data_IF_765046493104
#
_entry.id   IF_765046493104
#
_cell.length_a   1.000
_cell.length_b   1.000
_cell.length_c   1.000
_cell.angle_alpha   90.00
_cell.angle_beta   90.00
_cell.angle_gamma   90.00
#
_symmetry.space_group_name_H-M   'P 1'
#
loop_
_entity.id
_entity.type
_entity.pdbx_description
1 polymer ?
#
# COMPACT_ATOMS: atom_id res chain seq x y z
N UNK A 1 7.72 -9.83 -0.40
CA UNK A 1 7.03 -9.58 -1.61
C UNK A 1 6.63 -8.29 -1.93
N UNK A 2 6.51 -7.15 -1.43
CA UNK A 2 5.67 -5.62 -1.41
C UNK A 2 7.16 -5.12 -2.16
N UNK A 3 8.24 -4.98 -2.03
CA UNK A 3 9.27 -4.88 -2.37
C UNK A 3 9.89 -5.31 -3.97
N UNK A 4 9.49 -6.53 -3.65
CA UNK A 4 9.86 -7.64 -5.55
C UNK A 4 9.01 -7.83 -6.80
N UNK A 5 7.80 -7.95 -5.95
CA UNK A 5 6.77 -8.09 -6.81
C UNK A 5 5.39 -6.85 -6.71
N UNK A 6 5.41 -5.94 -6.29
CA UNK A 6 4.63 -4.80 -6.15
C UNK A 6 4.72 -4.19 -7.42
N UNK A 7 4.51 -3.86 -8.21
CA UNK A 7 4.90 -3.22 -9.70
C UNK A 7 5.45 -1.53 -9.69
N UNK A 8 4.78 -0.49 -8.47
CA UNK A 8 5.40 0.53 -8.55
C UNK A 8 6.11 0.85 -7.32
N UNK A 9 5.91 -0.21 -6.01
CA UNK A 9 6.95 -0.51 -4.87
C UNK A 9 8.25 -1.25 -5.62
N UNK A 10 7.92 -1.61 -6.80
CA UNK A 10 9.76 -1.97 -7.81
C UNK A 10 10.31 -1.02 -8.04
N UNK A 11 9.35 -0.36 -8.99
CA UNK A 11 9.49 0.98 -9.90
C UNK A 11 10.61 2.25 -8.69
N UNK A 12 9.47 2.34 -7.33
CA UNK A 12 10.32 3.19 -6.74
C UNK A 12 11.51 2.82 -5.78
N UNK A 13 11.67 2.03 -6.00
CA UNK A 13 13.02 0.92 -5.59
C UNK A 13 14.17 1.14 -6.68
N UNK A 14 13.94 0.72 -7.45
CA UNK A 14 14.31 1.22 -8.63
C UNK A 14 15.30 2.52 -9.19
N UNK A 15 13.67 2.96 -9.07
CA UNK A 15 14.35 4.87 -9.30
C UNK A 15 14.90 5.13 -8.35
N UNK A 16 15.18 5.14 -7.17
CA UNK A 16 16.05 5.38 -6.07
C UNK A 16 17.29 5.28 -6.37
N UNK A 17 17.58 3.56 -6.57
CA UNK A 17 18.51 2.93 -6.84
C UNK A 17 19.10 3.72 -8.22
N UNK A 18 18.51 4.06 -9.28
CA UNK A 18 19.09 4.30 -10.46
C UNK A 18 19.74 5.74 -10.37
N UNK A 19 18.83 6.88 -9.65
CA UNK A 19 19.34 8.04 -9.50
C UNK A 19 21.04 8.23 -8.80
N UNK A 20 21.09 7.07 -7.98
CA UNK A 20 21.77 7.34 -7.15
C UNK A 20 22.90 6.71 -7.64
N UNK A 21 22.97 5.99 -9.01
CA UNK A 21 23.92 5.43 -9.57
C UNK A 21 24.57 6.52 -10.90
N UNK A 22 23.51 7.24 -10.81
CA UNK A 22 23.16 8.34 -12.13
C UNK A 22 24.31 9.19 -11.36
N UNK A 23 24.73 9.45 -9.91
CA UNK A 23 25.44 10.35 -9.05
C UNK A 23 24.39 11.55 -8.53
N UNK A 24 23.01 11.49 -8.74
CA UNK A 24 22.20 12.79 -8.55
C UNK A 24 21.62 12.24 -6.90
N UNK A 25 22.29 13.19 -6.37
CA UNK A 25 21.63 13.92 -5.27
C UNK A 25 19.81 13.61 -4.95
N UNK A 26 19.24 13.00 -4.25
CA UNK A 26 17.72 12.65 -4.26
C UNK A 26 17.08 12.91 -3.16
N UNK A 27 15.46 13.52 -3.25
CA UNK A 27 15.03 13.42 -2.27
C UNK A 27 13.91 12.62 -1.75
N UNK A 28 13.70 12.04 -0.88
CA UNK A 28 12.86 10.64 -0.39
C UNK A 28 11.73 11.25 0.37
N UNK A 29 10.28 11.78 -0.40
CA UNK A 29 9.37 11.80 0.57
C UNK A 29 8.56 10.52 0.76
N UNK A 30 8.97 10.27 2.39
CA UNK A 30 8.40 8.85 2.59
C UNK A 30 6.94 9.53 3.51
N UNK A 31 6.19 8.40 3.72
CA UNK A 31 5.15 8.14 5.08
C UNK A 31 5.65 7.77 5.78
N UNK A 32 5.03 8.08 7.27
CA UNK A 32 5.50 7.76 8.19
C UNK A 32 5.90 6.63 8.40
N UNK A 33 5.38 5.41 7.68
CA UNK A 33 5.77 4.09 7.64
C UNK A 33 6.01 3.77 6.26
N UNK A 34 7.41 3.26 6.08
CA UNK A 34 7.64 2.74 4.65
C UNK A 34 7.46 0.92 5.03
N UNK A 35 6.96 0.32 4.33
CA UNK A 35 7.10 -1.07 4.46
C UNK A 35 8.33 -1.95 4.51
N UNK A 36 8.52 -2.84 4.87
CA UNK A 36 9.97 -3.29 5.19
C UNK A 36 11.22 -2.60 4.86
N UNK A 37 11.22 -1.29 5.96
CA UNK A 37 12.37 -0.36 5.81
C UNK A 37 13.45 -0.87 5.73
N UNK A 38 13.95 -1.88 6.60
CA UNK A 38 15.01 -1.86 6.96
C UNK A 38 15.89 -2.93 5.25
N UNK A 39 14.75 -3.94 4.65
CA UNK A 39 15.17 -4.64 3.47
C UNK A 39 15.24 -3.31 2.02
N UNK A 40 14.53 -2.48 2.77
CA UNK A 40 14.88 -1.58 1.04
C UNK A 40 16.23 -0.67 1.38
N UNK A 41 16.20 -0.62 2.25
CA UNK A 41 17.58 -0.03 2.69
C UNK A 41 18.77 -0.73 2.22
N UNK A 42 19.13 -2.08 2.78
CA UNK A 42 20.07 -3.19 2.89
C UNK A 42 20.20 -3.19 1.44
N UNK A 43 18.92 -3.40 0.45
CA UNK A 43 18.72 -3.33 -0.88
C UNK A 43 19.80 -2.65 -1.43
N UNK A 44 18.96 -1.03 -1.25
CA UNK A 44 19.98 0.28 -2.17
C UNK A 44 21.54 0.21 -1.74
N UNK A 45 21.56 -0.28 -0.18
CA UNK A 45 23.39 0.02 -0.05
C UNK A 45 24.08 -1.40 -0.82
N UNK A 46 23.59 -2.49 -0.70
CA UNK A 46 24.01 -4.00 -1.22
C UNK A 46 24.03 -3.50 -3.14
N UNK A 47 23.30 -2.72 -3.57
CA UNK A 47 23.25 -1.77 -4.98
C UNK A 47 24.30 -0.97 -5.09
N UNK A 48 24.39 -0.57 -4.41
CA UNK A 48 25.77 0.91 -4.09
C UNK A 48 27.32 0.22 -4.43
N UNK A 49 27.16 -0.49 -3.24
CA UNK A 49 28.25 -1.34 -3.07
C UNK A 49 28.32 -2.32 -4.10
N UNK A 50 27.80 -2.80 -5.11
CA UNK A 50 28.15 -3.69 -6.12
C UNK A 50 28.55 -2.42 -7.47
N UNK A 51 28.01 -1.42 -7.40
CA UNK A 51 28.36 -0.67 -8.47
C UNK A 51 29.86 -0.24 -8.55
N UNK A 52 30.06 0.32 -7.44
CA UNK A 52 31.17 1.26 -6.69
C UNK A 52 31.61 0.65 -5.54
N UNK A 53 32.76 -0.38 -5.15
CA UNK A 53 33.33 -1.05 -4.51
C UNK A 53 33.72 0.59 -3.56
N UNK A 54 34.15 0.71 -3.98
CA UNK A 54 35.44 2.09 -3.59
C UNK A 54 34.52 3.42 -2.62
N UNK A 55 33.18 3.30 -3.20
CA UNK A 55 32.12 4.39 -2.34
C UNK A 55 31.89 3.88 -1.31
N UNK A 56 31.51 4.55 -0.25
CA UNK A 56 31.28 4.47 1.39
C UNK A 56 29.80 5.07 1.36
N UNK A 57 28.76 3.90 1.98
CA UNK A 57 27.29 4.59 2.20
C UNK A 57 27.47 5.12 4.08
N UNK A 58 27.28 6.55 3.65
CA UNK A 58 27.60 7.04 5.63
C UNK A 58 26.10 7.24 5.82
N UNK A 59 25.73 6.64 7.18
CA UNK A 59 23.73 6.99 7.67
C UNK A 59 24.20 8.34 8.54
N UNK A 60 23.26 9.52 8.53
CA UNK A 60 23.52 10.73 9.09
C UNK A 60 22.20 10.65 10.01
N UNK A 61 21.62 10.66 11.14
CA UNK A 61 20.75 10.77 11.77
C UNK A 61 20.77 12.09 12.03
N UNK A 62 19.78 12.93 11.82
CA UNK A 62 19.71 14.72 12.43
C UNK A 62 18.32 15.23 12.65
N UNK A 63 17.49 14.00 13.63
CA UNK A 63 15.71 14.38 14.10
C UNK A 63 16.18 15.03 15.14
N UNK A 64 17.50 15.16 16.02
CA UNK A 64 17.92 15.96 17.15
C UNK A 64 18.37 17.19 16.86
N UNK A 65 18.73 17.65 15.50
CA UNK A 65 19.72 18.89 15.10
C UNK A 65 18.76 19.59 14.27
N UNK A 66 19.00 21.32 14.57
CA UNK A 66 18.33 22.23 14.24
C UNK A 66 19.54 23.19 13.56
N UNK A 67 19.34 23.39 12.05
CA UNK A 67 19.90 23.83 10.99
C UNK A 67 19.64 25.60 10.79
N UNK A 68 19.89 26.84 10.97
CA UNK A 68 19.16 27.98 10.44
C UNK A 68 19.65 28.22 9.34
N UNK A 69 20.77 27.64 8.82
CA UNK A 69 21.25 27.73 7.65
C UNK A 69 21.82 26.79 6.46
N UNK A 70 22.34 27.16 5.32
CA UNK A 70 22.78 25.72 4.53
C UNK A 70 24.73 25.94 4.98
N UNK A 71 24.64 26.74 5.62
CA UNK A 71 26.09 26.95 6.13
C UNK A 71 26.39 26.21 7.46
N UNK A 72 25.62 25.78 8.48
CA UNK A 72 25.31 25.67 9.55
C UNK A 72 25.37 23.80 9.26
N UNK A 73 24.74 23.40 8.35
CA UNK A 73 24.47 21.82 7.59
C UNK A 73 26.20 21.61 7.11
N UNK A 74 26.59 22.83 6.41
CA UNK A 74 28.37 22.26 5.92
C UNK A 74 28.93 22.33 6.62
N UNK A 75 28.90 23.24 8.23
CA UNK A 75 29.68 22.86 8.87
C UNK A 75 29.59 21.60 10.13
N UNK A 76 28.72 21.38 10.14
CA UNK A 76 28.45 20.13 10.78
C UNK A 76 28.63 18.87 9.82
N UNK A 77 28.52 18.80 9.02
CA UNK A 77 29.54 18.01 7.89
C UNK A 77 31.09 17.62 8.19
N UNK A 78 31.41 19.44 8.00
CA UNK A 78 33.07 19.37 7.76
C UNK A 78 33.11 18.87 9.48
N UNK A 79 32.49 18.64 10.28
CA UNK A 79 33.12 18.42 11.89
C UNK A 79 32.72 16.85 11.73
N UNK A 80 31.76 16.10 11.20
CA UNK A 80 31.56 14.73 11.17
C UNK A 80 32.75 14.11 10.94
N UNK A 81 33.13 14.64 9.20
CA UNK A 81 34.37 14.02 8.22
C UNK A 81 35.38 14.67 9.02
N UNK A 82 35.43 15.47 9.98
CA UNK A 82 36.85 15.89 10.76
C UNK A 82 37.89 16.83 10.02
N UNK A 83 37.23 17.29 8.88
CA UNK A 83 38.24 18.03 7.76
C UNK A 83 38.48 19.42 8.31
N UNK A 84 39.81 19.12 8.75
CA UNK A 84 40.95 19.94 9.42
C UNK A 84 41.23 21.37 9.12
N UNK A 85 41.01 22.12 7.63
CA UNK A 85 41.71 22.79 6.84
C UNK A 85 40.63 24.09 7.45
N UNK A 86 41.85 25.25 7.06
CA UNK A 86 41.36 26.57 7.36
C UNK A 86 40.06 27.22 6.49
N UNK A 87 39.10 27.67 6.20
CA UNK A 87 38.13 27.88 5.21
C UNK A 87 38.54 29.43 5.29
N UNK A 88 38.17 29.94 4.14
CA UNK A 88 38.42 31.08 3.52
C UNK A 88 37.28 32.17 4.13
N UNK A 89 37.96 33.40 4.67
CA UNK A 89 36.48 34.27 4.80
C UNK A 89 35.63 34.66 3.68
N UNK A 90 34.20 34.23 3.74
CA UNK A 90 33.34 34.66 2.58
C UNK A 90 33.14 33.89 1.81
N UNK A 91 33.84 32.20 1.99
CA UNK A 91 33.66 31.09 1.34
C UNK A 91 32.18 30.34 2.22
N UNK A 92 31.43 29.52 1.61
CA UNK A 92 30.32 28.65 1.95
C UNK A 92 30.96 27.61 2.51
N UNK A 93 30.57 26.85 3.77
CA UNK A 93 31.08 25.59 3.56
C UNK A 93 30.71 24.52 2.50
N UNK A 94 29.81 25.01 1.32
CA UNK A 94 29.90 23.58 0.54
C UNK A 94 30.90 23.98 -0.62
N UNK A 95 31.21 25.42 -1.29
CA UNK A 95 32.28 25.83 -1.60
C UNK A 95 33.54 25.28 -1.61
N UNK A 96 33.94 25.51 0.07
CA UNK A 96 35.31 25.37 1.14
C UNK A 96 35.09 23.76 0.59
N UNK A 97 34.43 22.80 0.74
CA UNK A 97 34.26 21.39 0.65
C UNK A 97 34.11 20.79 -0.84
N UNK A 98 33.54 21.36 -1.31
CA UNK A 98 33.39 20.80 -2.94
C UNK A 98 34.87 21.06 -3.74
N UNK A 99 35.74 22.38 -3.32
CA UNK A 99 37.03 22.47 -3.80
C UNK A 99 37.78 21.84 -3.34
N UNK A 100 38.16 20.98 -2.58
CA UNK A 100 38.94 19.79 -1.97
C UNK A 100 38.66 18.73 -2.58
N UNK A 101 40.44 18.14 -2.93
CA UNK A 101 39.85 16.75 -3.50
C UNK A 101 40.16 15.70 -2.43
N UNK A 102 41.06 16.36 -1.66
CA UNK A 102 41.44 15.01 -0.24
C UNK A 102 40.58 14.50 1.09
N UNK A 103 38.86 15.17 0.49
CA UNK A 103 37.93 14.64 1.36
C UNK A 103 37.53 13.14 1.03
N UNK A 104 37.55 12.46 2.59
CA UNK A 104 36.41 11.20 2.42
C UNK A 104 35.41 11.46 2.16
N UNK A 105 34.64 12.30 2.20
CA UNK A 105 32.70 13.05 2.00
C UNK A 105 33.16 12.85 -0.11
N UNK A 106 33.85 13.02 -0.68
CA UNK A 106 33.95 13.02 -2.10
C UNK A 106 33.71 11.54 -2.38
N UNK A 107 33.59 10.49 -1.77
CA UNK A 107 33.56 8.53 -2.64
C UNK A 107 32.33 8.26 -1.37
N UNK A 108 31.86 9.04 -0.89
CA UNK A 108 30.57 8.91 0.18
C UNK A 108 29.06 9.21 -0.35
N UNK A 109 28.38 8.43 -0.55
CA UNK A 109 26.71 8.31 -0.28
C UNK A 109 26.08 8.89 1.08
N UNK A 110 25.92 10.13 1.39
CA UNK A 110 25.55 10.47 2.56
C UNK A 110 23.76 10.54 2.44
N UNK A 111 23.47 9.26 3.29
CA UNK A 111 21.69 8.68 3.68
C UNK A 111 21.61 9.83 5.22
N UNK A 112 20.56 10.92 4.71
CA UNK A 112 20.72 11.98 5.88
C UNK A 112 19.23 11.55 6.21
N UNK A 113 18.65 10.59 7.49
CA UNK A 113 17.66 10.65 7.82
C UNK A 113 17.37 11.53 9.19
N UNK A 114 15.78 11.79 9.19
CA UNK A 114 14.88 12.57 10.16
C UNK A 114 14.94 13.75 9.92
N UNK A 115 15.14 14.40 8.71
CA UNK A 115 15.28 15.49 8.14
C UNK A 115 13.83 15.95 8.48
N UNK A 116 13.44 17.09 9.05
CA UNK A 116 12.52 17.62 9.25
C UNK A 116 11.96 19.08 8.29
N UNK A 117 11.19 19.33 8.36
CA UNK A 117 10.44 20.74 7.80
C UNK A 117 11.73 21.85 8.18
N UNK A 118 11.99 22.06 8.87
CA UNK A 118 12.85 23.41 9.56
C UNK A 118 14.43 22.91 8.94
N UNK A 119 14.67 22.08 8.52
CA UNK A 119 15.66 21.44 8.16
C UNK A 119 15.79 21.15 6.93
N UNK A 120 15.14 20.82 6.21
CA UNK A 120 15.08 20.31 4.48
C UNK A 120 15.16 21.21 3.97
N UNK A 121 14.93 22.81 4.08
CA UNK A 121 15.47 23.81 2.66
C UNK A 121 16.74 23.91 3.18
N UNK A 122 17.52 23.71 4.28
CA UNK A 122 18.96 24.01 4.91
C UNK A 122 19.75 23.07 3.26
N UNK A 123 19.67 21.35 3.93
CA UNK A 123 20.42 20.42 3.26
C UNK A 123 19.89 20.68 1.46
N UNK A 124 18.64 20.25 1.41
CA UNK A 124 18.71 21.01 -0.02
C UNK A 124 19.82 22.05 -0.67
N UNK A 125 19.37 23.20 0.12
CA UNK A 125 20.57 24.44 -0.37
C UNK A 125 22.22 24.18 -0.16
N UNK A 126 22.50 23.25 0.63
CA UNK A 126 23.68 23.06 0.78
C UNK A 126 24.39 21.86 -0.27
N UNK A 127 23.55 20.71 -0.24
CA UNK A 127 23.51 20.19 -1.37
C UNK A 127 23.72 20.66 -2.64
N UNK A 128 22.80 21.26 -3.03
CA UNK A 128 23.10 21.79 -4.52
C UNK A 128 23.82 23.09 -4.69
N UNK A 129 24.00 23.42 -3.99
CA UNK A 129 25.44 24.53 -3.58
C UNK A 129 27.03 23.41 -3.77
N UNK A 130 27.31 22.84 -3.67
CA UNK A 130 28.14 21.73 -3.08
C UNK A 130 28.56 20.99 -4.37
N UNK A 131 27.36 20.24 -5.00
CA UNK A 131 26.96 19.82 -6.30
C UNK A 131 27.93 20.89 -7.21
N UNK A 132 26.83 22.30 -7.16
CA UNK A 132 27.70 22.97 -8.20
C UNK A 132 28.98 23.37 -8.34
N UNK A 133 29.67 23.18 -7.16
CA UNK A 133 31.33 23.16 -6.92
C UNK A 133 32.10 22.39 -7.39
N UNK A 134 31.49 21.13 -7.35
CA UNK A 134 32.10 19.41 -8.24
C UNK A 134 32.03 19.52 -9.65
N UNK A 135 31.49 20.51 -10.53
CA UNK A 135 31.59 20.41 -11.70
C UNK A 135 32.37 20.04 -12.55
N UNK A 136 33.81 20.06 -11.98
CA UNK A 136 34.86 19.43 -13.17
C UNK A 136 35.37 18.10 -12.27
N UNK A 137 34.74 17.17 -11.04
CA UNK A 137 35.46 16.36 -10.07
C UNK A 137 34.86 15.28 -10.87
N UNK A 138 35.51 13.98 -10.84
CA UNK A 138 35.44 12.68 -10.95
C UNK A 138 34.36 12.09 -10.13
N UNK A 139 35.09 12.55 -9.15
CA UNK A 139 34.56 11.69 -7.54
C UNK A 139 33.61 12.86 -6.25
N UNK A 140 32.40 12.80 -6.69
CA UNK A 140 31.93 13.54 -5.45
C UNK A 140 31.00 12.52 -4.46
N UNK A 141 29.97 13.54 -3.39
CA UNK A 141 29.38 13.17 -2.64
C UNK A 141 28.18 13.14 -3.15
N UNK A 142 27.06 12.31 -2.76
CA UNK A 142 26.11 12.26 -3.70
C UNK A 142 24.95 12.32 -2.47
N UNK A 143 23.85 12.97 -1.89
CA UNK A 143 23.35 13.23 -0.77
C UNK A 143 21.54 12.39 -1.10
N UNK A 144 21.24 11.82 -0.31
CA UNK A 144 20.00 10.69 -0.01
C UNK A 144 19.26 11.48 1.33
N UNK A 145 18.45 12.57 0.91
CA UNK A 145 17.44 13.24 1.76
C UNK A 145 16.33 12.88 2.64
N UNK A 146 16.10 12.47 3.43
CA UNK A 146 14.64 11.66 3.88
C UNK A 146 14.21 12.29 4.45
N UNK A 147 12.99 12.50 4.44
CA UNK A 147 11.99 13.10 5.08
C UNK A 147 10.78 12.44 5.39
N UNK A 148 10.25 12.41 6.48
CA UNK A 148 9.11 11.35 6.90
C UNK A 148 7.54 12.68 6.60
N UNK A 149 6.80 12.61 5.43
CA UNK A 149 5.97 13.56 5.24
C UNK A 149 5.52 13.75 7.02
N UNK A 150 4.89 15.34 7.48
CA UNK A 150 3.97 15.51 8.78
C UNK A 150 3.00 16.23 8.00
N UNK A 151 2.45 15.85 6.69
CA UNK A 151 1.45 16.62 5.98
C UNK A 151 1.41 18.12 5.25
N UNK A 152 2.54 18.16 4.89
CA UNK A 152 3.05 19.38 4.02
C UNK A 152 3.64 19.09 2.84
N UNK A 153 2.61 19.30 1.88
CA UNK A 153 2.05 19.00 0.74
C UNK A 153 3.00 20.68 -0.39
N UNK A 154 3.84 21.25 0.30
CA UNK A 154 4.19 22.12 -0.49
C UNK A 154 5.69 22.55 0.25
N UNK A 155 6.46 21.47 -0.48
CA UNK A 155 7.97 21.93 0.39
C UNK A 155 8.61 21.96 -1.22
N UNK A 156 9.88 22.84 -0.92
CA UNK A 156 10.28 23.34 -2.08
C UNK A 156 10.84 22.64 -2.75
N UNK A 157 10.72 22.63 -3.93
CA UNK A 157 11.71 21.92 -5.21
C UNK A 157 13.03 22.16 -5.93
N UNK A 158 14.09 21.44 -5.58
CA UNK A 158 15.31 22.25 -6.21
C UNK A 158 15.91 21.39 -7.29
N UNK A 159 16.93 22.40 -8.51
CA UNK A 159 16.69 22.20 -9.43
C UNK A 159 17.66 20.64 -10.03
N UNK A 160 18.43 20.68 -9.17
CA UNK A 160 19.21 19.84 -8.71
C UNK A 160 19.22 18.72 -8.39
N UNK A 161 18.39 18.16 -7.46
CA UNK A 161 18.25 17.14 -6.71
C UNK A 161 16.50 16.69 -7.10
N UNK A 162 16.82 15.41 -7.60
CA UNK A 162 15.80 14.68 -8.07
C UNK A 162 14.74 13.91 -6.98
N UNK A 163 13.40 14.23 -7.02
CA UNK A 163 12.34 14.05 -5.71
C UNK A 163 11.84 13.04 -5.93
N UNK A 164 11.38 12.14 -5.21
CA UNK A 164 10.61 10.97 -5.28
C UNK A 164 9.19 10.99 -4.05
N UNK A 165 8.65 11.78 -4.77
CA UNK A 165 7.48 11.40 -3.85
C UNK A 165 6.42 9.85 -3.79
N UNK A 166 6.31 9.63 -2.43
CA UNK A 166 5.73 8.44 -2.27
C UNK A 166 4.21 8.33 -2.96
N UNK A 167 3.31 9.51 -2.11
CA UNK A 167 2.03 9.45 -2.27
C UNK A 167 1.73 9.62 -3.99
N UNK A 168 2.93 9.97 -4.73
CA UNK A 168 2.85 10.55 -6.47
C UNK A 168 2.65 8.39 -6.79
N UNK A 169 3.70 8.00 -6.36
CA UNK A 169 4.25 6.58 -6.96
C UNK A 169 3.35 5.29 -6.24
N UNK A 170 2.86 5.42 -5.42
CA UNK A 170 2.21 3.81 -4.54
C UNK A 170 0.96 4.37 -4.28
N UNK A 171 -0.11 4.13 -4.75
CA UNK A 171 -1.59 4.21 -5.02
C UNK A 171 -2.05 2.87 -3.92
N UNK A 172 -3.62 3.49 -3.37
CA UNK A 172 -4.31 2.23 -2.95
C UNK A 172 -4.46 1.28 -3.35
N UNK A 173 -4.56 1.38 -4.75
CA UNK A 173 -4.53 -0.01 -5.71
C UNK A 173 -3.36 -1.01 -5.74
N UNK A 174 -1.95 -0.54 -5.56
CA UNK A 174 -0.55 -1.41 -4.83
C UNK A 174 -1.19 -2.12 -3.31
N UNK A 175 -1.46 -1.51 -2.78
CA UNK A 175 -1.71 -1.81 -1.42
C UNK A 175 -3.62 -3.63 -1.89
N UNK A 176 -3.87 -3.23 -2.54
CA UNK A 176 -5.38 -3.89 -2.75
C UNK A 176 -4.20 -5.11 -3.53
N UNK A 177 -3.34 -4.85 -4.90
CA UNK A 177 -2.83 -6.21 -5.65
C UNK A 177 -2.07 -7.05 -4.66
N UNK A 178 -1.20 -5.75 -4.00
CA UNK A 178 -0.40 -7.08 -2.40
C UNK A 178 -1.17 -7.77 -1.38
N UNK A 179 -2.34 -7.24 -1.29
CA UNK A 179 -3.16 -8.30 -0.18
C UNK A 179 -3.71 -9.31 -1.32
N UNK A 180 -3.99 -9.09 -2.44
CA UNK A 180 -4.22 -9.91 -3.60
C UNK A 180 -3.41 -11.22 -3.64
N UNK A 181 -2.10 -11.22 -3.76
CA UNK A 181 -1.22 -11.92 -3.82
C UNK A 181 -0.87 -12.56 -2.44
N UNK A 182 -1.04 -12.02 -1.79
CA UNK A 182 -0.82 -12.64 0.19
C UNK A 182 -2.08 -13.96 0.09
N UNK A 183 -3.17 -13.69 -0.08
CA UNK A 183 -4.16 -14.59 -0.07
C UNK A 183 -3.74 -15.33 -1.32
N UNK A 184 -2.74 -15.66 -2.60
CA UNK A 184 -3.38 -16.37 -3.65
C UNK A 184 -2.86 -17.87 -3.08
N UNK A 185 -2.22 -18.27 -2.34
CA UNK A 185 -1.85 -19.52 -2.02
C UNK A 185 -3.36 -19.98 -0.86
N UNK A 186 -4.47 -19.81 -0.43
CA UNK A 186 -5.53 -20.13 0.00
C UNK A 186 -5.85 -21.22 -0.67
N UNK A 187 -6.43 -22.19 0.14
CA UNK A 187 -6.94 -23.33 -0.54
C UNK A 187 -8.34 -23.36 -0.60
N UNK A 188 -8.71 -22.27 -1.33
CA UNK A 188 -10.69 -21.83 -1.46
C UNK A 188 -10.60 -20.84 -2.73
N UNK A 189 -12.38 -20.79 -2.79
CA UNK A 189 -12.13 -20.37 -4.00
C UNK A 189 -11.86 -18.83 -4.59
N UNK A 190 -11.88 -18.52 -5.52
CA UNK A 190 -11.42 -17.39 -6.50
C UNK A 190 -12.31 -16.36 -5.11
N UNK A 191 -13.44 -16.79 -5.79
CA UNK A 191 -14.69 -16.12 -4.98
C UNK A 191 -14.54 -15.37 -3.21
N UNK A 192 -13.56 -16.54 -2.88
CA UNK A 192 -13.24 -16.65 -1.67
C UNK A 192 -12.47 -15.57 -1.26
N UNK A 193 -11.08 -15.76 -2.25
CA UNK A 193 -9.87 -15.21 -1.83
C UNK A 193 -9.87 -13.26 -2.42
N UNK A 194 -10.97 -13.17 -3.18
CA UNK A 194 -11.00 -11.92 -3.56
C UNK A 194 -11.92 -11.06 -2.55
N UNK A 195 -12.95 -12.02 -1.32
CA UNK A 195 -13.59 -11.36 -0.02
C UNK A 195 -12.40 -11.32 0.66
N UNK A 196 -11.43 -12.19 0.94
CA UNK A 196 -10.77 -12.02 1.95
C UNK A 196 -9.56 -10.91 1.68
N UNK A 197 -9.33 -10.74 0.33
CA UNK A 197 -8.15 -9.87 0.20
C UNK A 197 -8.76 -8.08 0.40
N UNK A 198 -10.44 -8.15 -0.38
CA UNK A 198 -11.13 -6.94 0.19
C UNK A 198 -10.99 -6.60 1.44
N UNK A 199 -11.21 -7.59 2.47
CA UNK A 199 -11.26 -7.29 3.94
C UNK A 199 -9.90 -6.88 4.47
N UNK A 200 -8.76 -7.55 3.85
CA UNK A 200 -7.44 -7.21 4.77
C UNK A 200 -6.79 -6.29 4.24
N UNK A 201 -7.53 -5.37 2.58
CA UNK A 201 -6.99 -4.02 2.24
C UNK A 201 -7.70 -3.23 2.77
N UNK A 202 -9.35 -3.36 3.23
CA UNK A 202 -9.79 -2.39 3.86
C UNK A 202 -9.48 -2.26 5.71
N UNK A 203 -9.37 -3.48 6.19
CA UNK A 203 -8.94 -2.97 7.71
C UNK A 203 -7.50 -2.72 7.72
N UNK A 204 -6.76 -3.36 6.85
CA UNK A 204 -5.32 -3.04 6.75
C UNK A 204 -4.73 -1.58 6.50
N UNK A 205 -5.80 -0.73 6.13
CA UNK A 205 -5.72 0.96 5.83
C UNK A 205 -4.76 1.70 5.61
N UNK A 206 -4.23 0.72 4.25
CA UNK A 206 -2.86 1.20 3.28
C UNK A 206 -1.61 0.78 3.99
N UNK A 207 -1.35 -0.30 5.33
CA UNK A 207 -0.45 -0.41 5.77
C UNK A 207 0.17 -1.64 5.48
N UNK A 208 0.86 -1.84 4.42
CA UNK A 208 1.39 -3.08 3.70
C UNK A 208 1.76 -4.50 5.31
N UNK A 209 2.37 -3.69 5.47
CA UNK A 209 2.89 -4.85 6.82
C UNK A 209 1.91 -5.47 7.73
N UNK A 210 0.98 -4.20 7.70
CA UNK A 210 -0.13 -4.89 8.57
C UNK A 210 -1.64 -6.03 7.50
N UNK A 211 -1.40 -5.32 6.71
CA UNK A 211 -1.95 -6.46 5.53
C UNK A 211 -1.71 -7.74 5.20
N UNK A 212 -0.12 -7.53 5.65
CA UNK A 212 0.51 -9.14 5.76
C UNK A 212 0.13 -10.03 6.39
N UNK A 213 0.46 -9.08 7.85
CA UNK A 213 0.15 -9.78 9.48
C UNK A 213 -1.16 -10.36 8.96
N UNK A 214 -2.33 -9.14 9.12
CA UNK A 214 -3.91 -9.71 8.55
C UNK A 214 -4.05 -11.32 7.92
N UNK A 215 -3.07 -11.03 7.20
CA UNK A 215 -3.80 -12.20 5.93
C UNK A 215 -3.00 -13.92 6.40
N UNK A 216 -2.13 -13.98 7.40
CA UNK A 216 -1.58 -15.05 7.98
C UNK A 216 -2.28 -15.77 9.01
N UNK A 217 -3.75 -14.92 8.62
CA UNK A 217 -5.13 -15.25 9.76
C UNK A 217 -6.28 -16.29 8.77
N UNK A 218 -5.82 -15.84 7.71
CA UNK A 218 -6.30 -16.63 6.68
C UNK A 218 -7.53 -16.33 6.51
N UNK A 219 -8.35 -17.68 6.53
CA UNK A 219 -10.47 -18.14 6.71
C UNK A 219 -10.96 -17.13 7.95
N UNK A 220 -9.62 -17.48 8.94
CA UNK A 220 -9.87 -17.18 10.41
C UNK A 220 -10.42 -15.41 10.43
N UNK A 221 -9.54 -14.52 9.93
CA UNK A 221 -9.92 -12.95 9.86
C UNK A 221 -11.25 -13.19 8.99
N UNK A 222 -11.68 -13.59 7.65
CA UNK A 222 -12.76 -13.47 7.38
C UNK A 222 -14.05 -14.00 8.24
N UNK A 223 -13.52 -14.89 9.03
CA UNK A 223 -14.83 -15.57 9.78
C UNK A 223 -14.90 -14.34 11.09
N UNK A 224 -14.03 -13.89 11.81
CA UNK A 224 -14.31 -13.12 12.73
C UNK A 224 -13.40 -11.96 12.75
N UNK A 225 -13.39 -10.83 11.55
CA UNK A 225 -12.49 -10.05 11.52
C UNK A 225 -12.25 -8.68 12.78
N UNK A 226 -13.58 -8.78 13.99
CA UNK A 226 -13.14 -8.04 15.01
C UNK A 226 -12.32 -8.88 15.74
N UNK A 227 -12.39 -10.51 15.74
CA UNK A 227 -11.24 -10.81 16.66
C UNK A 227 -10.06 -11.03 16.56
N UNK A 228 -10.02 -11.34 15.14
CA UNK A 228 -8.56 -11.06 14.83
C UNK A 228 -8.12 -9.79 14.60
N UNK A 229 -8.37 -8.62 14.53
CA UNK A 229 -7.64 -7.42 14.87
C UNK A 229 -7.26 -7.21 16.10
N UNK A 230 -8.41 -7.57 17.14
CA UNK A 230 -7.58 -7.59 18.43
C UNK A 230 -6.46 -7.97 18.92
N UNK A 231 -6.35 -9.03 18.45
CA UNK A 231 -5.34 -10.06 18.89
C UNK A 231 -3.90 -9.56 17.60
N UNK A 232 -4.02 -8.99 16.63
CA UNK A 232 -3.19 -8.52 16.01
C UNK A 232 -2.91 -7.55 16.67
N UNK A 233 -3.52 -6.29 17.31
CA UNK A 233 -3.03 -5.29 17.62
C UNK A 233 -2.41 -5.20 19.16
N UNK A 234 -3.01 -6.55 19.83
CA UNK A 234 -1.92 -6.49 21.10
C UNK A 234 -0.73 -6.86 20.64
N UNK A 235 -0.17 -7.74 19.82
CA UNK A 235 1.36 -8.16 18.73
C UNK A 235 1.87 -7.41 18.19
N UNK A 236 1.33 -6.78 16.92
CA UNK A 236 1.87 -5.60 16.23
C UNK A 236 2.28 -4.62 16.43
N UNK A 237 2.97 -3.66 16.29
CA UNK A 237 4.02 -2.74 16.92
C UNK A 237 4.23 -1.90 15.48
N UNK A 238 3.93 -1.25 15.50
CA UNK A 238 4.10 -0.04 14.04
C UNK A 238 6.57 0.29 14.01
N UNK A 239 6.52 0.79 15.45
CA UNK A 239 7.93 0.60 15.52
C UNK A 239 7.91 0.12 17.46
N UNK A 240 9.00 0.26 18.31
CA UNK A 240 9.25 -0.62 19.39
C UNK A 240 8.29 0.71 20.56
N UNK A 241 7.99 1.71 20.45
CA UNK A 241 6.58 1.84 21.22
C UNK A 241 5.00 1.89 20.71
N UNK A 242 5.06 2.12 18.96
CA UNK A 242 3.77 2.39 18.43
C UNK A 242 2.74 1.46 18.61
N UNK A 243 1.47 1.31 19.15
CA UNK A 243 0.27 0.11 18.79
C UNK A 243 -0.73 1.28 17.84
N UNK A 244 -0.91 -0.02 17.28
CA UNK A 244 -2.13 -0.08 16.03
C UNK A 244 -3.39 0.60 17.06
N UNK A 245 -3.64 1.60 16.20
CA UNK A 245 -4.87 2.12 17.07
C UNK A 245 -6.12 1.17 16.52
N UNK A 246 -6.72 0.35 17.02
CA UNK A 246 -7.77 -0.16 16.45
C UNK A 246 -9.31 0.67 16.37
N UNK A 247 -9.36 0.40 14.98
CA UNK A 247 -11.11 0.83 14.37
C UNK A 247 -12.22 0.59 15.21
N UNK A 248 -13.00 1.45 15.19
CA UNK A 248 -14.14 1.03 16.53
C UNK A 248 -14.65 -0.20 15.84
N UNK A 249 -15.36 -0.67 16.92
CA UNK A 249 -16.71 -1.42 16.06
C UNK A 249 -17.25 -1.64 14.89
N UNK A 250 -18.00 -0.88 15.36
CA UNK A 250 -18.84 0.11 14.40
C UNK A 250 -17.80 0.08 12.64
N UNK A 251 -17.33 0.59 12.61
CA UNK A 251 -16.43 0.42 11.55
C UNK A 251 -15.98 -0.57 11.07
N UNK A 252 -15.36 -1.40 11.86
CA UNK A 252 -15.50 -3.05 11.49
C UNK A 252 -16.69 -3.45 10.62
N UNK A 253 -17.82 -3.33 11.40
CA UNK A 253 -19.20 -3.90 10.58
C UNK A 253 -19.32 -3.22 9.41
N UNK A 254 -19.23 -1.97 9.35
CA UNK A 254 -19.45 -1.47 7.91
C UNK A 254 -18.28 -1.86 6.72
N UNK A 255 -17.13 -1.62 7.13
CA UNK A 255 -16.02 -2.47 6.09
C UNK A 255 -16.66 -4.29 5.87
N UNK A 256 -16.71 -5.01 7.07
CA UNK A 256 -17.40 -6.10 6.26
C UNK A 256 -18.80 -5.93 5.41
N UNK A 257 -19.56 -5.24 5.46
CA UNK A 257 -21.07 -4.55 4.99
C UNK A 257 -21.07 -4.59 3.36
N UNK A 258 -19.54 -3.65 3.28
CA UNK A 258 -18.83 -3.07 2.35
C UNK A 258 -18.02 -4.18 1.15
N UNK A 259 -17.52 -5.23 1.95
CA UNK A 259 -16.77 -5.76 1.41
C UNK A 259 -17.23 -7.28 0.88
N UNK A 260 -18.68 -7.39 1.67
CA UNK A 260 -20.19 -8.34 1.49
C UNK A 260 -20.48 -7.74 -0.01
N UNK A 261 -20.87 -6.41 0.05
CA UNK A 261 -21.65 -5.63 -0.94
C UNK A 261 -20.72 -6.30 -2.11
N UNK A 262 -19.51 -6.17 -2.17
CA UNK A 262 -18.46 -5.93 -3.05
C UNK A 262 -18.49 -7.18 -4.09
N UNK A 263 -18.41 -8.05 -3.21
CA UNK A 263 -18.44 -9.87 -3.36
C UNK A 263 -19.01 -10.68 -3.55
N UNK A 264 -20.12 -10.40 -2.23
CA UNK A 264 -21.03 -11.86 -2.04
C UNK A 264 -22.15 -11.19 -3.02
N UNK A 265 -23.05 -10.18 -3.40
CA UNK A 265 -24.44 -9.51 -4.07
C UNK A 265 -23.32 -9.86 -5.39
N UNK A 266 -22.19 -9.63 -6.35
CA UNK A 266 -22.03 -9.83 -7.52
C UNK A 266 -22.53 -11.43 -7.93
N UNK A 267 -21.93 -12.18 -6.80
CA UNK A 267 -22.38 -13.59 -7.16
C UNK A 267 -23.61 -14.19 -7.05
N UNK A 268 -24.37 -13.72 -5.90
CA UNK A 268 -25.85 -13.77 -5.96
C UNK A 268 -26.63 -13.27 -7.13
N UNK A 269 -26.03 -12.57 -7.60
CA UNK A 269 -26.60 -11.56 -9.15
C UNK A 269 -26.38 -12.45 -10.26
N UNK A 270 -25.36 -13.09 -10.15
CA UNK A 270 -24.89 -14.63 -11.59
C UNK A 270 -25.94 -15.52 -10.96
N UNK A 271 -25.79 -15.82 -9.84
CA UNK A 271 -27.17 -17.20 -9.72
C UNK A 271 -27.97 -16.51 -10.15
N UNK A 272 -28.90 -15.44 -10.12
CA UNK A 272 -30.09 -15.10 -10.19
C UNK A 272 -30.50 -14.85 -11.80
N UNK A 273 -29.54 -14.97 -12.55
CA UNK A 273 -29.31 -14.73 -14.11
C UNK A 273 -29.12 -16.34 -14.65
N UNK A 274 -28.35 -16.81 -14.12
CA UNK A 274 -28.63 -18.56 -14.71
C UNK A 274 -29.47 -19.24 -14.07
N UNK A 275 -30.15 -18.74 -13.19
CA UNK A 275 -31.47 -19.21 -12.92
C UNK A 275 -32.73 -18.93 -13.73
N UNK A 276 -32.52 -18.04 -14.32
CA UNK A 276 -33.51 -17.18 -15.32
C UNK A 276 -33.03 -17.29 -17.19
N UNK A 277 -31.94 -17.95 -17.04
CA UNK A 277 -31.38 -18.41 -18.52
C UNK A 277 -32.03 -19.88 -18.62
N UNK A 278 -31.90 -20.83 -17.46
CA UNK A 278 -32.08 -21.82 -17.25
C UNK A 278 -33.63 -22.27 -17.24
N UNK A 279 -34.51 -21.36 -16.59
CA UNK A 279 -35.78 -21.37 -16.89
C UNK A 279 -36.72 -20.29 -17.99
N UNK A 280 -35.32 -19.85 -18.92
CA UNK A 280 -35.85 -18.69 -19.44
C UNK A 280 -37.27 -19.23 -20.61
N UNK A 281 -37.22 -19.87 -21.00
CA UNK A 281 -39.04 -20.12 -21.99
C UNK A 281 -40.17 -20.25 -21.27
N UNK A 282 -40.19 -21.12 -19.92
CA UNK A 282 -41.10 -20.98 -18.86
C UNK A 282 -41.13 -19.92 -18.56
N UNK A 283 -40.77 -19.13 -18.00
CA UNK A 283 -40.72 -17.63 -17.76
C UNK A 283 -41.30 -17.19 -18.49
N UNK A 284 -40.46 -17.08 -19.58
CA UNK A 284 -41.10 -16.23 -20.72
C UNK A 284 -42.83 -16.71 -21.03
N UNK A 285 -42.99 -17.97 -21.39
CA UNK A 285 -44.89 -18.29 -21.54
C UNK A 285 -45.33 -17.67 -19.51
N UNK A 286 -44.93 -17.62 -18.86
CA UNK A 286 -45.62 -17.02 -17.98
C UNK A 286 -46.31 -15.48 -17.74
N UNK A 287 -45.02 -14.67 -17.91
CA UNK A 287 -44.73 -13.47 -18.17
C UNK A 287 -45.22 -12.81 -19.66
N UNK A 288 -46.11 -13.54 -20.35
CA UNK A 288 -46.68 -13.35 -21.61
C UNK A 288 -48.09 -11.88 -21.59
N UNK A 289 -48.46 -12.10 -20.33
CA UNK A 289 -49.58 -11.46 -20.24
C UNK A 289 -49.26 -9.59 -19.68
N UNK A 290 -47.95 -9.76 -18.76
CA UNK A 290 -47.14 -8.74 -17.86
C UNK A 290 -46.83 -7.34 -19.08
N UNK A 291 -46.31 -8.16 -19.81
CA UNK A 291 -45.27 -7.39 -21.02
C UNK A 291 -44.08 -7.03 -20.52
N UNK A 292 -43.51 -8.04 -19.53
CA UNK A 292 -42.44 -7.90 -19.21
C UNK A 292 -41.35 -9.23 -19.33
N UNK A 293 -40.07 -8.78 -19.41
CA UNK A 293 -38.72 -9.67 -19.63
C UNK A 293 -38.00 -10.64 -18.99
N UNK A 294 -37.91 -11.81 -18.63
CA UNK A 294 -37.62 -12.90 -17.64
C UNK A 294 -36.34 -12.42 -17.22
N UNK A 295 -35.33 -11.69 -17.76
CA UNK A 295 -34.53 -10.71 -17.24
C UNK A 295 -34.86 -9.57 -16.26
N UNK A 296 -35.81 -9.23 -16.34
CA UNK A 296 -35.77 -8.05 -15.51
C UNK A 296 -36.81 -8.24 -13.80
N UNK A 297 -37.07 -9.50 -14.01
CA UNK A 297 -37.69 -10.37 -12.58
C UNK A 297 -36.23 -10.02 -11.99
N UNK A 298 -37.16 -10.04 -10.51
CA UNK A 298 -35.87 -10.05 -9.62
C UNK A 298 -35.82 -11.13 -8.65
N UNK A 299 -34.78 -11.66 -8.05
CA UNK A 299 -34.63 -12.75 -6.84
C UNK A 299 -36.12 -13.09 -5.79
N UNK A 300 -36.36 -11.50 -5.67
CA UNK A 300 -37.78 -12.10 -4.81
C UNK A 300 -39.48 -12.19 -5.73
N UNK A 301 -39.38 -11.80 -7.08
CA UNK A 301 -40.14 -11.55 -8.21
C UNK A 301 -40.34 -13.58 -8.71
N UNK A 302 -38.70 -14.05 -8.57
CA UNK A 302 -38.90 -15.59 -9.09
C UNK A 302 -39.31 -16.43 -7.62
N UNK A 303 -39.17 -15.84 -6.42
CA UNK A 303 -39.35 -16.85 -5.29
C UNK A 303 -41.11 -16.68 -5.42
N UNK A 304 -41.83 -15.42 -5.74
CA UNK A 304 -43.22 -15.64 -5.68
C UNK A 304 -43.63 -16.19 -6.45
N UNK A 305 -43.17 -16.64 -7.28
CA UNK A 305 -43.90 -17.58 -9.40
C UNK A 305 -43.59 -18.61 -8.32
N UNK A 306 -42.89 -19.13 -7.15
CA UNK A 306 -42.76 -20.93 -7.24
C UNK A 306 -43.28 -20.90 -5.92
N UNK A 307 -43.72 -20.42 -5.35
CA UNK A 307 -44.56 -19.68 -3.87
C UNK A 307 -46.00 -19.97 -4.09
N UNK A 308 -46.27 -19.28 -5.55
CA UNK A 308 -47.92 -19.58 -6.00
C UNK A 308 -48.36 -20.55 -6.77
N UNK A 309 -46.95 -21.41 -7.09
CA UNK A 309 -47.14 -22.45 -7.79
C UNK A 309 -47.24 -22.14 -9.32
N UNK A 310 -47.18 -20.80 -9.46
CA UNK A 310 -47.02 -20.72 -10.95
C UNK A 310 -45.44 -21.24 -11.91
N UNK A 311 -44.61 -21.35 -11.46
CA UNK A 311 -43.33 -22.18 -11.70
C UNK A 311 -42.98 -22.97 -11.25
N UNK A 312 -42.94 -24.05 -11.59
CA UNK A 312 -42.93 -25.53 -11.02
C UNK A 312 -41.58 -26.00 -10.70
N UNK A 313 -40.86 -25.96 -9.36
CA UNK A 313 -39.12 -26.31 -9.19
C UNK A 313 -39.37 -27.86 -8.20
N UNK A 314 -38.17 -28.26 -7.99
CA UNK A 314 -38.08 -29.03 -6.79
C UNK A 314 -37.84 -28.47 -6.24
N UNK A 315 -37.89 -29.32 -4.69
CA UNK A 315 -37.72 -29.02 -3.38
C UNK A 315 -35.88 -28.20 -3.44
N UNK A 316 -34.72 -29.09 -4.35
CA UNK A 316 -33.59 -28.04 -3.92
C UNK A 316 -33.23 -26.94 -4.23
N UNK A 317 -33.78 -26.82 -5.39
CA UNK A 317 -33.50 -25.39 -6.15
C UNK A 317 -34.88 -24.43 -5.12
N UNK A 318 -35.73 -24.80 -4.39
CA UNK A 318 -36.86 -23.83 -4.14
C UNK A 318 -35.83 -23.19 -2.84
N UNK A 319 -35.45 -24.36 -2.15
CA UNK A 319 -34.25 -23.91 -1.04
C UNK A 319 -33.14 -23.27 -1.29
N UNK A 320 -32.77 -23.45 -2.17
CA UNK A 320 -31.67 -22.74 -2.76
C UNK A 320 -31.89 -21.18 -2.78
N UNK A 321 -33.13 -20.94 -3.89
CA UNK A 321 -33.64 -19.44 -4.07
C UNK A 321 -33.95 -18.99 -2.78
N UNK A 322 -34.53 -20.00 -2.17
CA UNK A 322 -34.82 -19.00 -0.46
C UNK A 322 -34.00 -18.63 -0.24
N UNK A 323 -32.50 -19.42 0.14
CA UNK A 323 -30.93 -19.13 0.57
C UNK A 323 -30.40 -17.92 0.15
N UNK A 324 -30.81 -18.03 -0.98
CA UNK A 324 -29.75 -16.61 -1.87
C UNK A 324 -30.95 -15.48 -2.22
N UNK A 325 -32.38 -15.47 -1.66
CA UNK A 325 -33.13 -14.10 -1.74
C UNK A 325 -32.75 -13.92 0.16
N UNK A 326 -32.76 -14.83 1.26
CA UNK A 326 -32.66 -13.87 2.17
C UNK A 326 -31.34 -13.50 2.39
N UNK A 327 -30.42 -13.86 1.86
CA UNK A 327 -28.78 -13.56 1.77
C UNK A 327 -28.98 -11.67 1.01
N UNK A 328 -29.10 -12.23 0.05
CA UNK A 328 -29.39 -11.00 -0.69
C UNK A 328 -30.11 -9.58 -0.06
N UNK A 329 -31.14 -9.82 0.34
CA UNK A 329 -31.90 -8.88 1.46
C UNK A 329 -31.43 -8.64 2.91
N UNK A 330 -30.61 -9.61 3.89
CA UNK A 330 -30.14 -9.32 4.45
C UNK A 330 -29.05 -7.84 4.20
N UNK A 331 -28.00 -8.17 3.21
CA UNK A 331 -26.87 -7.59 2.87
C UNK A 331 -27.53 -6.10 1.96
N UNK A 332 -28.70 -6.41 1.25
CA UNK A 332 -29.44 -4.70 0.97
C UNK A 332 -30.29 -4.20 2.27
N UNK A 333 -30.40 -4.43 2.98
CA UNK A 333 -30.38 -3.79 4.37
C UNK A 333 -29.54 -3.25 5.33
N UNK A 334 -28.20 -3.65 4.38
CA UNK A 334 -26.95 -3.18 5.46
C UNK A 334 -26.63 -3.94 6.59
N UNK A 335 -26.78 -5.53 6.52
CA UNK A 335 -26.89 -6.59 7.53
C UNK A 335 -26.06 -7.40 7.12
N UNK A 336 -24.73 -7.78 7.85
CA UNK A 336 -23.69 -8.84 7.66
C UNK A 336 -24.56 -10.22 8.18
N UNK A 337 -24.27 -10.78 6.85
CA UNK A 337 -24.72 -12.22 6.94
C UNK A 337 -22.99 -12.96 7.59
N UNK A 338 -23.75 -14.02 7.75
CA UNK A 338 -22.92 -15.39 8.92
C UNK A 338 -21.78 -15.64 7.61
N UNK A 339 -20.07 -15.98 8.12
CA UNK A 339 -19.03 -16.02 7.07
C UNK A 339 -19.56 -17.52 6.52
N UNK A 340 -20.23 -18.24 6.84
CA UNK A 340 -21.23 -19.90 6.75
C UNK A 340 -21.47 -19.34 5.44
N UNK A 341 -22.51 -18.40 5.37
CA UNK A 341 -22.94 -18.23 4.14
C UNK A 341 -22.11 -17.55 3.39
N UNK A 342 -21.64 -16.52 3.47
CA UNK A 342 -20.85 -15.73 2.36
C UNK A 342 -20.15 -17.11 1.66
N UNK A 343 -19.38 -17.91 2.55
CA UNK A 343 -18.40 -19.14 2.00
C UNK A 343 -19.44 -19.74 1.25
N UNK A 344 -20.49 -20.16 1.76
CA UNK A 344 -21.24 -20.79 0.88
C UNK A 344 -21.59 -20.34 -0.61
N UNK A 345 -21.68 -19.35 -0.32
CA UNK A 345 -22.15 -18.40 -2.04
C UNK A 345 -20.64 -18.46 -2.57
N UNK A 346 -20.08 -17.98 -2.22
CA UNK A 346 -18.60 -18.28 -3.06
C UNK A 346 -17.83 -18.89 -3.39
N UNK A 347 -18.24 -20.53 -2.89
CA UNK A 347 -17.91 -21.56 -3.04
C UNK A 347 -18.99 -22.13 -4.33
N UNK A 348 -19.86 -21.61 -4.54
CA UNK A 348 -20.88 -22.05 -5.67
C UNK A 348 -20.41 -22.45 -6.48
N UNK A 349 -19.57 -21.39 -7.61
CA UNK A 349 -18.92 -21.17 -8.91
C UNK A 349 -17.16 -21.92 -8.83
N UNK A 350 -17.50 -22.74 -7.61
CA UNK A 350 -15.77 -23.65 -7.70
C UNK A 350 -15.68 -24.77 -8.23
N UNK A 351 -16.66 -25.23 -9.14
CA UNK A 351 -17.04 -26.71 -9.50
C UNK A 351 -17.60 -26.36 -11.04
N UNK A 352 -16.56 -25.12 -11.64
CA UNK A 352 -16.75 -25.31 -12.87
C UNK A 352 -15.49 -25.11 -13.20
N UNK A 353 -14.39 -26.04 -13.51
CA UNK A 353 -13.59 -26.32 -14.09
C UNK A 353 -12.86 -27.65 -14.71
#
# INVERSE_FOLDING_TARGET
MWWCQVSDAVRVKNNISDNLIAEKSTALFFPKHVPWYDFLFSHISDMLHRKNSSNRLDVIDVSNQIFETSDDVGKFISEKYRIRAERWPGESYAEFLSSRDDVSLNNTYVWVRGINKNNYKQWCSFAEEYEAGCVSKKNRATFILEYFEDGDKNIPVYKNIDVIYWENEIKSYDYYLFCSMLVSDLKCSDELKYYIAELVFLLGECHAEFCAELSEYKERFAENPEMVLKECAEIFCYDDDEKIQLANLNVVEQVVIEAQIKNVFPVIERYRRNFITDNYDQLRIILQNENSEPYDLDIGNIKYLIQSGTLNMDLQKQKELEFFHKSRNKIAHSNIISYNDVKKILNRYSTSN
#
